data_IF_889894450501
#
_entry.id   IF_889894450501
#
_cell.length_a   1.000
_cell.length_b   1.000
_cell.length_c   1.000
_cell.angle_alpha   90.00
_cell.angle_beta   90.00
_cell.angle_gamma   90.00
#
_symmetry.space_group_name_H-M   'P 1'
#
loop_
_entity.id
_entity.type
_entity.pdbx_description
1 polymer ?
#
# COMPACT_ATOMS: atom_id res chain seq x y z
N UNK A 1 -40.17 43.32 7.08
CA UNK A 1 -38.86 43.07 7.76
C UNK A 1 -38.43 42.00 6.91
N UNK A 2 -37.05 42.50 6.62
CA UNK A 2 -36.27 41.33 6.13
C UNK A 2 -35.33 41.01 7.05
N UNK A 3 -35.77 39.55 7.51
CA UNK A 3 -34.61 38.77 8.08
C UNK A 3 -33.54 38.20 7.40
N UNK A 4 -32.74 38.64 7.11
CA UNK A 4 -31.53 38.27 6.77
C UNK A 4 -31.06 37.57 7.61
N UNK A 5 -31.44 36.08 7.99
CA UNK A 5 -30.98 35.14 9.18
C UNK A 5 -29.48 35.05 8.81
N UNK A 6 -28.27 35.45 9.34
CA UNK A 6 -27.04 35.20 8.53
C UNK A 6 -26.66 34.06 9.33
N UNK A 7 -27.53 32.44 8.53
CA UNK A 7 -26.97 31.19 9.00
C UNK A 7 -26.25 30.53 8.03
N UNK A 8 -25.23 31.39 7.62
CA UNK A 8 -24.09 31.35 6.15
C UNK A 8 -23.11 30.75 6.89
N UNK A 9 -22.32 30.96 8.46
CA UNK A 9 -21.48 30.49 9.09
C UNK A 9 -20.99 28.92 9.49
N UNK A 10 -22.48 29.13 10.07
CA UNK A 10 -22.90 27.83 10.44
C UNK A 10 -23.22 26.50 9.88
N UNK A 11 -24.04 26.93 8.68
CA UNK A 11 -23.65 26.05 7.61
C UNK A 11 -22.35 25.65 6.52
N UNK A 12 -21.50 26.76 6.61
CA UNK A 12 -20.46 26.51 6.10
C UNK A 12 -19.22 25.46 6.90
N UNK A 13 -19.94 25.69 8.28
CA UNK A 13 -19.36 24.64 9.61
C UNK A 13 -19.57 23.59 9.47
N UNK A 14 -20.58 23.25 9.32
CA UNK A 14 -21.39 21.85 9.37
C UNK A 14 -21.04 21.26 7.16
N UNK A 15 -20.62 22.05 6.52
CA UNK A 15 -20.11 21.34 5.31
C UNK A 15 -18.72 21.00 5.63
N UNK A 16 -17.97 21.75 6.16
CA UNK A 16 -16.32 21.99 6.47
C UNK A 16 -16.26 19.87 7.42
N UNK A 17 -17.52 20.34 8.39
CA UNK A 17 -17.64 18.79 9.18
C UNK A 17 -17.75 17.57 8.43
N UNK A 18 -18.52 17.49 7.88
CA UNK A 18 -19.03 16.88 6.87
C UNK A 18 -18.04 16.55 5.95
N UNK A 19 -17.30 17.53 5.08
CA UNK A 19 -15.98 17.24 4.37
C UNK A 19 -14.71 16.41 4.40
N UNK A 20 -14.55 17.22 6.22
CA UNK A 20 -13.62 16.14 6.85
C UNK A 20 -13.65 14.80 7.43
N UNK A 21 -14.70 14.77 8.17
CA UNK A 21 -15.08 13.23 7.83
C UNK A 21 -15.20 12.37 6.60
N UNK A 22 -15.73 12.42 5.85
CA UNK A 22 -15.44 12.06 5.07
C UNK A 22 -14.37 11.71 3.86
N UNK A 23 -13.77 12.90 4.05
CA UNK A 23 -12.19 12.45 3.51
C UNK A 23 -11.72 11.43 4.59
N UNK A 24 -11.59 11.54 6.08
CA UNK A 24 -10.93 10.85 7.19
C UNK A 24 -11.36 9.35 6.64
N UNK A 25 -12.59 9.18 5.90
CA UNK A 25 -13.77 7.37 6.04
C UNK A 25 -12.65 7.16 4.69
N UNK A 26 -12.42 8.33 3.34
CA UNK A 26 -12.08 7.52 2.50
C UNK A 26 -10.04 7.53 2.81
N UNK A 27 -9.51 7.79 3.53
CA UNK A 27 -8.29 7.68 3.56
C UNK A 27 -8.08 6.26 4.53
N UNK A 28 -9.09 6.25 4.81
CA UNK A 28 -9.32 4.80 6.33
C UNK A 28 -9.12 3.43 5.37
N UNK A 29 -10.50 3.62 4.65
CA UNK A 29 -10.73 2.53 3.59
C UNK A 29 -9.36 2.53 2.54
N UNK A 30 -8.74 3.37 2.22
CA UNK A 30 -7.64 3.36 0.96
C UNK A 30 -6.62 2.66 1.82
N UNK A 31 -6.19 3.10 3.02
CA UNK A 31 -5.58 2.57 3.91
C UNK A 31 -5.28 0.63 3.90
N UNK A 32 -6.50 0.17 4.28
CA UNK A 32 -7.05 -0.88 4.31
C UNK A 32 -6.96 -1.77 2.82
N UNK A 33 -7.66 -0.79 1.47
CA UNK A 33 -7.16 -1.21 0.31
C UNK A 33 -5.51 -1.67 -0.05
N UNK A 34 -5.00 -0.56 0.39
CA UNK A 34 -3.31 -0.83 0.25
C UNK A 34 -2.84 -2.03 1.15
N UNK A 35 -3.10 -2.22 2.01
CA UNK A 35 -2.72 -3.40 3.07
C UNK A 35 -3.08 -4.61 2.38
N UNK A 36 -4.34 -4.72 1.62
CA UNK A 36 -4.95 -6.13 0.95
C UNK A 36 -4.13 -5.96 -0.30
N UNK A 37 -3.49 -4.97 -0.97
CA UNK A 37 -2.73 -4.67 -2.42
C UNK A 37 -1.23 -5.44 -1.62
N UNK A 38 -0.41 -5.22 -1.06
CA UNK A 38 0.47 -5.52 -0.52
C UNK A 38 0.68 -6.98 -0.42
N UNK A 39 -0.47 -7.26 0.51
CA UNK A 39 -0.82 -8.82 0.61
C UNK A 39 -0.91 -9.64 -0.63
N UNK A 40 -1.45 -9.00 -1.68
CA UNK A 40 -1.85 -9.44 -2.93
C UNK A 40 -0.39 -9.77 -3.70
N UNK A 41 0.46 -8.71 -3.74
CA UNK A 41 1.71 -8.23 -4.44
C UNK A 41 2.66 -9.81 -3.63
N UNK A 42 2.74 -10.30 -2.46
CA UNK A 42 3.15 -11.45 -1.23
C UNK A 42 3.09 -12.38 -2.43
N UNK A 43 1.76 -12.60 -2.22
CA UNK A 43 1.14 -13.93 -2.58
C UNK A 43 0.99 -13.87 -3.82
N UNK A 44 1.16 -13.61 -5.24
CA UNK A 44 1.49 -13.13 -6.31
C UNK A 44 2.83 -13.60 -6.47
N UNK A 45 4.04 -12.96 -5.44
CA UNK A 45 4.93 -13.21 -5.49
C UNK A 45 5.68 -14.88 -5.48
N UNK A 46 4.60 -15.02 -4.36
CA UNK A 46 4.92 -16.61 -3.36
C UNK A 46 4.21 -17.98 -4.83
N UNK A 47 3.07 -17.13 -5.22
CA UNK A 47 2.55 -18.53 -6.62
C UNK A 47 3.29 -18.30 -7.94
N UNK A 48 3.51 -17.29 -8.48
CA UNK A 48 3.75 -17.56 -9.60
C UNK A 48 5.52 -16.33 -9.66
N UNK A 49 6.57 -16.20 -8.73
CA UNK A 49 7.51 -16.08 -8.89
C UNK A 49 8.27 -16.95 -9.56
N UNK A 50 9.60 -15.70 -10.04
CA UNK A 50 10.61 -16.73 -10.99
C UNK A 50 11.13 -17.94 -10.09
N UNK A 51 10.76 -18.55 -9.20
CA UNK A 51 11.72 -19.95 -8.52
C UNK A 51 11.56 -21.41 -9.13
N UNK A 52 10.55 -21.13 -10.46
CA UNK A 52 11.05 -22.66 -10.98
C UNK A 52 12.33 -22.91 -11.62
N UNK A 53 12.99 -23.91 -11.63
CA UNK A 53 13.80 -24.40 -12.45
C UNK A 53 14.35 -24.30 -13.73
N UNK A 54 13.28 -24.02 -14.41
CA UNK A 54 13.02 -23.75 -15.88
C UNK A 54 13.34 -22.47 -16.47
N UNK A 55 13.28 -21.69 -16.08
CA UNK A 55 13.47 -20.08 -15.69
C UNK A 55 14.65 -19.34 -16.00
N UNK A 56 14.97 -18.46 -17.36
CA UNK A 56 16.12 -18.25 -17.33
C UNK A 56 16.08 -17.04 -16.51
N UNK A 57 17.79 -17.18 -16.42
CA UNK A 57 17.83 -15.49 -14.95
C UNK A 57 17.77 -14.59 -15.35
N UNK A 58 17.89 -13.85 -16.85
CA UNK A 58 16.90 -12.38 -17.04
C UNK A 58 15.78 -12.81 -16.72
N UNK A 59 15.19 -13.47 -17.11
CA UNK A 59 13.47 -13.28 -17.22
C UNK A 59 12.96 -13.20 -15.59
N UNK A 60 13.95 -14.22 -15.11
CA UNK A 60 13.95 -14.06 -13.46
C UNK A 60 14.03 -12.55 -12.77
N UNK A 61 14.99 -11.71 -13.54
CA UNK A 61 15.53 -10.45 -12.52
C UNK A 61 14.40 -9.78 -12.98
N UNK A 62 13.90 -9.54 -14.33
CA UNK A 62 13.31 -8.55 -14.86
C UNK A 62 11.54 -8.89 -13.81
N UNK A 63 11.09 -10.10 -13.69
CA UNK A 63 10.18 -10.39 -12.96
C UNK A 63 10.46 -9.72 -11.57
N UNK A 64 11.70 -9.93 -10.54
CA UNK A 64 11.63 -9.45 -9.55
C UNK A 64 11.93 -8.19 -9.94
N UNK A 65 12.20 -7.40 -10.76
CA UNK A 65 12.17 -5.60 -10.98
C UNK A 65 10.85 -5.10 -11.09
N UNK A 66 10.25 -6.22 -11.62
CA UNK A 66 8.48 -5.28 -12.35
C UNK A 66 8.16 -5.69 -10.56
N UNK A 67 7.96 -6.41 -9.53
CA UNK A 67 7.43 -6.61 -8.45
C UNK A 67 8.19 -5.45 -7.40
N UNK A 68 9.32 -5.10 -7.86
CA UNK A 68 10.14 -4.11 -7.16
C UNK A 68 9.27 -2.65 -7.26
N UNK A 69 9.22 -2.32 -8.58
CA UNK A 69 9.09 -1.36 -8.34
C UNK A 69 7.16 -0.87 -8.65
N UNK A 70 6.53 -2.19 -8.56
CA UNK A 70 5.24 -2.66 -8.23
C UNK A 70 5.14 -2.27 -6.59
N UNK A 71 5.77 -2.62 -5.89
CA UNK A 71 6.13 -2.48 -4.65
C UNK A 71 6.57 -0.60 -4.11
N UNK A 72 7.06 -0.39 -4.59
CA UNK A 72 7.90 1.28 -4.67
C UNK A 72 6.82 2.29 -4.46
N UNK A 73 5.83 1.83 -5.63
CA UNK A 73 4.63 2.96 -6.00
C UNK A 73 4.05 2.76 -4.87
N UNK A 74 3.45 1.38 -4.61
CA UNK A 74 2.66 0.80 -3.49
C UNK A 74 2.80 1.66 -2.13
N UNK A 75 4.49 1.71 -1.75
CA UNK A 75 4.78 2.27 -0.34
C UNK A 75 4.88 4.09 -0.81
N UNK A 76 5.08 4.50 -1.37
CA UNK A 76 5.14 6.01 -1.79
C UNK A 76 3.50 6.18 -1.89
N UNK A 77 2.39 5.66 -2.30
CA UNK A 77 1.06 5.72 -1.61
C UNK A 77 0.59 5.50 0.02
N UNK A 78 0.90 4.62 0.34
CA UNK A 78 1.52 4.19 2.03
C UNK A 78 1.46 5.19 2.65
N UNK A 79 2.81 6.17 2.11
CA UNK A 79 3.55 7.50 2.80
C UNK A 79 2.24 8.23 3.37
N UNK A 80 2.06 8.66 1.56
CA UNK A 80 0.84 9.94 1.66
C UNK A 80 -0.38 9.52 2.18
N UNK A 81 -1.10 8.36 2.52
CA UNK A 81 -2.45 8.07 3.42
C UNK A 81 -2.00 8.48 4.41
N UNK A 82 -0.42 7.91 5.10
CA UNK A 82 -0.33 7.81 7.04
C UNK A 82 0.04 9.15 7.04
N UNK A 83 0.40 10.19 6.18
CA UNK A 83 0.45 11.78 6.40
C UNK A 83 -1.09 12.04 6.61
N UNK A 84 -1.87 11.70 5.63
CA UNK A 84 -3.56 12.50 5.70
C UNK A 84 -3.89 11.84 6.70
N UNK A 85 -3.64 10.35 7.10
CA UNK A 85 -4.24 10.21 8.13
C UNK A 85 -3.67 10.76 9.78
N UNK A 86 -2.52 11.28 9.70
CA UNK A 86 -1.87 12.07 10.69
C UNK A 86 -2.28 13.47 11.14
N UNK A 87 -3.01 13.82 10.21
CA UNK A 87 -3.69 15.31 10.54
C UNK A 87 -4.90 14.70 11.19
N UNK A 88 -5.47 13.26 11.22
CA UNK A 88 -6.21 13.22 12.12
C UNK A 88 -5.94 12.67 13.62
N UNK A 89 -4.85 12.77 13.85
CA UNK A 89 -4.20 12.04 14.82
C UNK A 89 -4.37 10.34 15.18
N UNK A 90 -4.34 10.03 13.48
CA UNK A 90 -4.59 8.48 13.50
C UNK A 90 -3.24 8.22 13.13
N UNK A 91 -2.83 7.24 13.89
CA UNK A 91 -1.27 6.42 13.21
C UNK A 91 -1.68 5.35 12.72
N UNK A 92 -0.85 4.50 11.90
CA UNK A 92 -0.64 3.74 10.76
C UNK A 92 0.73 2.98 10.88
N UNK A 93 0.69 1.49 11.32
CA UNK A 93 2.24 1.47 11.46
C UNK A 93 2.38 0.83 10.15
N UNK A 94 3.68 0.65 9.48
CA UNK A 94 4.16 -0.30 8.13
C UNK A 94 3.77 -1.25 7.82
N UNK A 95 3.27 -1.70 6.86
CA UNK A 95 2.90 -3.31 6.35
C UNK A 95 4.28 -3.84 6.58
N UNK A 96 3.91 -5.12 7.50
CA UNK A 96 5.25 -5.91 7.82
C UNK A 96 5.88 -6.85 6.55
N UNK A 97 5.11 -7.00 5.40
CA UNK A 97 5.03 -7.75 4.15
C UNK A 97 5.66 -7.51 3.24
N UNK A 98 6.10 -5.98 3.29
CA UNK A 98 6.76 -5.14 2.34
C UNK A 98 8.00 -5.45 2.50
N UNK A 99 8.61 -5.43 3.82
CA UNK A 99 9.87 -6.21 3.82
C UNK A 99 10.41 -7.44 3.60
N UNK A 100 9.34 -8.42 3.51
CA UNK A 100 9.60 -10.12 2.89
C UNK A 100 9.55 -9.83 1.51
N UNK A 101 8.96 -8.70 0.51
CA UNK A 101 8.72 -8.77 -0.60
C UNK A 101 10.16 -8.16 -0.88
N UNK A 102 10.25 -6.96 -0.31
CA UNK A 102 11.72 -6.65 -0.07
C UNK A 102 12.97 -7.42 -0.20
N UNK A 103 12.96 -8.52 0.69
CA UNK A 103 14.01 -9.54 0.58
C UNK A 103 14.12 -10.29 -0.65
N UNK A 104 13.15 -10.98 -0.22
CA UNK A 104 12.83 -11.89 -1.88
C UNK A 104 13.16 -11.43 -3.12
N UNK A 105 12.92 -10.36 -3.47
CA UNK A 105 13.00 -9.61 -4.57
C UNK A 105 14.32 -9.15 -4.97
N UNK A 106 15.53 -8.71 -3.69
CA UNK A 106 16.77 -8.50 -3.69
C UNK A 106 17.30 -9.56 -3.60
N UNK A 107 16.87 -11.00 -3.86
CA UNK A 107 17.80 -11.94 -3.77
C UNK A 107 18.80 -12.60 -4.81
N UNK A 108 19.94 -12.66 -5.14
CA UNK A 108 21.12 -13.10 -6.48
C UNK A 108 20.03 -14.11 -7.00
N UNK A 109 19.86 -14.40 -8.52
CA UNK A 109 19.55 -15.45 -9.07
C UNK A 109 19.98 -16.42 -8.72
N UNK A 110 20.87 -16.80 -8.16
CA UNK A 110 21.41 -17.86 -7.76
C UNK A 110 21.31 -18.40 -6.13
N UNK A 111 20.45 -17.74 -5.69
CA UNK A 111 19.87 -18.16 -4.17
C UNK A 111 18.33 -18.34 -4.12
N UNK A 112 17.45 -18.56 -5.65
CA UNK A 112 16.04 -18.16 -5.84
C UNK A 112 15.39 -19.72 -5.54
N UNK A 113 16.74 -20.70 -5.64
CA UNK A 113 16.57 -21.82 -5.41
C UNK A 113 16.28 -22.63 -3.91
N UNK A 114 17.19 -21.83 -2.84
CA UNK A 114 17.30 -22.32 -1.68
C UNK A 114 16.42 -22.03 -0.90
N UNK A 115 15.74 -21.06 -0.92
CA UNK A 115 14.12 -20.42 0.06
C UNK A 115 13.32 -21.55 0.06
N UNK A 116 12.70 -22.26 -1.06
CA UNK A 116 12.22 -23.34 -1.09
C UNK A 116 11.60 -24.46 -0.23
N UNK A 117 13.33 -24.69 -0.04
CA UNK A 117 13.54 -25.84 0.90
C UNK A 117 13.01 -25.16 2.69
N UNK A 118 12.89 -23.90 3.15
CA UNK A 118 12.83 -23.46 4.15
C UNK A 118 11.56 -22.93 4.55
N UNK A 119 11.03 -22.28 3.63
CA UNK A 119 9.40 -21.48 3.96
C UNK A 119 8.46 -22.81 3.35
N UNK A 120 8.49 -23.74 2.96
CA UNK A 120 7.70 -24.79 2.94
C UNK A 120 7.68 -25.92 3.59
#
# INVERSE_FOLDING_TARGET
MLQESDDSPIRAQNLIKKSKEKFKAALLSESDMLKRRICQILQDLQSTGPFAAAIKPDEALDTCKGYRDCLAATLEREAELRRGLMLFKIEQPPCKETILIERVSNLPSKCVYFILSVIL
#
